data_IF_943096519273
#
_entry.id   IF_943096519273
#
_cell.length_a   1.000
_cell.length_b   1.000
_cell.length_c   1.000
_cell.angle_alpha   90.00
_cell.angle_beta   90.00
_cell.angle_gamma   90.00
#
_symmetry.space_group_name_H-M   'P 1'
#
loop_
_entity.id
_entity.type
_entity.pdbx_description
1 polymer ?
#
# COMPACT_ATOMS: atom_id res chain seq x y z
N UNK A 1 -15.42 -20.11 -19.43
CA UNK A 1 -16.07 -19.19 -18.31
C UNK A 1 -14.47 -19.29 -17.48
N UNK A 2 -14.29 -19.85 -16.98
CA UNK A 2 -12.75 -19.75 -16.12
C UNK A 2 -11.77 -18.29 -17.14
N UNK A 3 -11.99 -19.12 -18.23
CA UNK A 3 -10.87 -18.22 -19.02
C UNK A 3 -10.74 -16.91 -19.18
N UNK A 4 -12.08 -16.56 -19.28
CA UNK A 4 -12.77 -15.08 -19.46
C UNK A 4 -12.63 -14.68 -18.03
N UNK A 5 -12.66 -15.28 -17.02
CA UNK A 5 -12.87 -14.60 -15.57
C UNK A 5 -11.01 -14.50 -15.29
N UNK A 6 -10.08 -14.76 -16.06
CA UNK A 6 -8.69 -15.10 -15.35
C UNK A 6 -8.16 -13.73 -16.32
N UNK A 7 -8.98 -13.63 -17.80
CA UNK A 7 -8.26 -13.19 -18.57
C UNK A 7 -9.01 -11.20 -17.96
N UNK A 8 -10.31 -11.17 -17.58
CA UNK A 8 -10.90 -10.20 -16.91
C UNK A 8 -9.78 -9.75 -15.48
N UNK A 9 -9.69 -10.53 -14.60
CA UNK A 9 -8.95 -10.60 -13.48
C UNK A 9 -7.46 -9.73 -13.90
N UNK A 10 -7.01 -10.55 -14.82
CA UNK A 10 -5.30 -10.22 -15.36
C UNK A 10 -5.41 -8.91 -16.22
N UNK A 11 -6.46 -8.52 -16.74
CA UNK A 11 -6.51 -6.78 -17.54
C UNK A 11 -6.78 -5.89 -16.26
N UNK A 12 -7.93 -6.31 -15.46
CA UNK A 12 -7.97 -5.50 -14.28
C UNK A 12 -6.62 -5.42 -13.13
N UNK A 13 -5.76 -6.51 -12.92
CA UNK A 13 -4.72 -5.98 -12.28
C UNK A 13 -3.99 -5.21 -13.01
N UNK A 14 -3.81 -4.98 -14.55
CA UNK A 14 -2.73 -5.01 -15.28
C UNK A 14 -3.09 -3.19 -15.18
N UNK A 15 -4.13 -2.95 -15.21
CA UNK A 15 -4.92 -1.45 -15.29
C UNK A 15 -4.43 -1.17 -13.58
N UNK A 16 -4.34 -1.49 -12.88
CA UNK A 16 -4.37 -1.30 -11.59
C UNK A 16 -2.68 -1.07 -11.40
N UNK A 17 -2.11 -2.36 -11.96
CA UNK A 17 -0.68 -1.94 -11.26
C UNK A 17 -0.02 -0.19 -11.68
N UNK A 18 -0.48 0.20 -13.32
CA UNK A 18 0.08 1.44 -13.12
C UNK A 18 -0.69 2.84 -12.27
N UNK A 19 -1.93 2.53 -11.73
CA UNK A 19 -1.76 3.38 -10.71
C UNK A 19 -1.61 3.15 -9.09
N UNK A 20 -1.08 2.10 -8.99
CA UNK A 20 -0.05 1.52 -7.97
C UNK A 20 1.25 2.27 -7.91
N UNK A 21 1.72 1.74 -9.29
CA UNK A 21 2.97 2.38 -9.74
C UNK A 21 3.09 3.76 -9.48
N UNK A 22 1.95 4.90 -10.30
CA UNK A 22 2.21 6.34 -9.94
C UNK A 22 2.00 6.87 -8.61
N UNK A 23 1.29 5.95 -7.97
CA UNK A 23 0.84 6.15 -6.41
C UNK A 23 2.37 5.63 -5.38
N UNK A 24 3.13 4.71 -5.92
CA UNK A 24 4.30 4.58 -5.48
C UNK A 24 5.71 5.07 -5.74
N UNK A 25 5.52 6.28 -7.04
CA UNK A 25 6.38 7.11 -7.51
C UNK A 25 6.24 8.12 -6.64
N UNK A 26 4.88 8.41 -6.65
CA UNK A 26 4.38 9.80 -6.17
C UNK A 26 5.24 9.91 -4.45
N UNK A 27 4.41 8.82 -3.54
CA UNK A 27 5.16 8.29 -2.66
C UNK A 27 7.08 8.57 -2.40
N UNK A 28 7.41 7.85 -3.06
CA UNK A 28 8.92 7.50 -3.77
C UNK A 28 9.43 8.86 -3.76
N UNK A 29 9.47 9.62 -4.73
CA UNK A 29 9.48 11.56 -4.78
C UNK A 29 9.10 12.03 -3.91
N UNK A 30 8.16 11.85 -3.37
CA UNK A 30 7.27 13.06 -2.69
C UNK A 30 7.82 12.98 -1.39
N UNK A 31 7.58 14.27 -0.70
CA UNK A 31 8.93 15.23 0.13
C UNK A 31 8.41 13.89 1.83
N UNK A 32 9.36 14.03 2.67
CA UNK A 32 9.19 13.42 3.39
C UNK A 32 7.51 13.90 4.43
N UNK A 33 7.44 14.82 4.46
CA UNK A 33 5.74 15.46 4.97
C UNK A 33 4.90 14.07 4.61
N UNK A 34 4.65 13.70 3.18
CA UNK A 34 3.51 12.99 3.04
C UNK A 34 3.79 11.42 3.50
N UNK A 35 4.89 10.86 3.58
CA UNK A 35 5.14 9.19 4.47
C UNK A 35 5.11 9.63 5.81
N UNK A 36 5.86 10.66 6.41
CA UNK A 36 5.01 11.48 7.52
C UNK A 36 3.58 11.14 8.14
N UNK A 37 3.18 12.06 7.24
CA UNK A 37 1.58 11.45 7.62
C UNK A 37 0.66 10.29 7.57
N UNK A 38 1.89 9.40 6.51
CA UNK A 38 1.04 7.81 6.08
C UNK A 38 1.12 7.36 7.31
N UNK A 39 2.53 7.27 8.27
CA UNK A 39 3.33 6.60 9.28
C UNK A 39 2.63 7.11 10.40
N UNK A 40 2.50 8.48 10.66
CA UNK A 40 1.15 9.23 11.53
C UNK A 40 -0.33 8.56 11.80
N UNK A 41 -0.38 8.29 10.46
CA UNK A 41 -2.04 7.96 10.75
C UNK A 41 -2.20 6.69 10.44
N UNK A 42 -0.99 5.65 10.13
CA UNK A 42 -1.34 3.97 10.15
C UNK A 42 -0.26 3.53 11.28
N UNK A 43 0.73 4.01 12.08
CA UNK A 43 1.34 3.40 12.69
C UNK A 43 0.71 3.38 14.52
N UNK A 44 1.26 2.19 15.53
CA UNK A 44 0.59 2.14 16.29
C UNK A 44 1.65 3.31 17.42
N UNK A 45 3.07 3.74 16.98
CA UNK A 45 3.29 4.93 17.88
C UNK A 45 4.55 5.35 16.58
N UNK A 46 3.70 6.46 16.55
CA UNK A 46 3.93 6.97 14.94
C UNK A 46 5.80 7.11 15.42
N UNK A 47 6.13 8.01 16.66
CA UNK A 47 8.18 8.71 17.18
C UNK A 47 8.37 7.50 17.60
N UNK A 48 7.86 5.88 17.82
CA UNK A 48 8.75 4.99 18.04
C UNK A 48 9.14 4.19 16.22
N UNK A 49 8.04 4.50 15.72
CA UNK A 49 8.10 3.62 14.62
C UNK A 49 9.56 4.63 13.57
N UNK A 50 9.42 6.25 13.80
CA UNK A 50 9.96 6.83 12.86
C UNK A 50 11.35 6.44 13.57
N UNK A 51 11.77 6.52 14.62
CA UNK A 51 13.22 6.52 14.80
C UNK A 51 13.94 4.88 14.79
N UNK A 52 13.09 3.98 14.97
CA UNK A 52 13.03 2.45 14.77
C UNK A 52 13.62 2.06 13.62
N UNK A 53 12.87 2.89 12.79
CA UNK A 53 12.75 2.28 11.12
C UNK A 53 13.26 3.69 10.14
N UNK A 54 13.96 4.53 10.74
CA UNK A 54 14.52 5.45 10.47
C UNK A 54 15.33 5.32 9.14
N UNK A 55 16.29 4.27 9.41
CA UNK A 55 17.36 3.44 8.15
C UNK A 55 16.28 3.07 7.29
N UNK A 56 15.54 2.60 7.69
CA UNK A 56 14.35 1.75 6.31
C UNK A 56 13.58 2.75 5.83
N UNK A 57 13.33 3.79 6.65
CA UNK A 57 12.95 5.14 5.52
C UNK A 57 13.64 5.87 5.10
N UNK A 58 14.94 5.72 5.05
CA UNK A 58 15.87 6.38 4.21
C UNK A 58 16.42 4.82 3.15
N UNK A 59 16.25 3.46 3.27
CA UNK A 59 16.92 2.85 2.48
C UNK A 59 15.93 1.74 1.96
N UNK A 60 14.66 1.54 2.58
CA UNK A 60 13.37 0.81 1.58
C UNK A 60 12.54 1.74 0.92
N UNK A 61 13.10 3.17 0.83
CA UNK A 61 12.61 4.12 -0.15
C UNK A 61 11.02 4.42 0.69
N UNK A 62 10.95 5.72 0.60
CA UNK A 62 9.39 5.82 0.59
C UNK A 62 8.17 5.38 0.11
N UNK A 63 8.29 5.10 -1.08
CA UNK A 63 7.42 3.79 -1.54
C UNK A 63 7.47 2.42 -0.90
N UNK A 64 8.44 1.93 -0.60
CA UNK A 64 8.74 0.46 -0.32
C UNK A 64 7.74 1.21 1.44
N UNK A 65 7.53 1.48 2.24
CA UNK A 65 7.06 1.78 3.38
C UNK A 65 5.45 2.16 2.85
N UNK A 66 5.77 2.60 2.22
CA UNK A 66 3.94 2.35 1.51
C UNK A 66 3.46 1.52 1.21
N UNK A 67 4.00 0.50 0.35
CA UNK A 67 3.46 -1.02 -0.13
C UNK A 67 3.51 -1.46 0.76
N UNK A 68 4.48 -1.89 2.22
CA UNK A 68 4.37 -1.98 3.25
C UNK A 68 3.15 -1.89 3.81
N UNK A 69 2.51 -1.16 4.17
CA UNK A 69 1.14 -0.67 5.25
C UNK A 69 -0.32 -0.78 3.77
N UNK A 70 0.46 -1.16 2.47
CA UNK A 70 -0.50 -1.54 2.21
C UNK A 70 -0.91 -2.93 2.06
N UNK A 71 -0.01 -3.76 2.31
CA UNK A 71 0.09 -5.11 2.58
C UNK A 71 -0.57 -5.75 3.82
N UNK A 72 -0.15 -5.19 4.77
CA UNK A 72 -0.41 -4.88 6.34
C UNK A 72 -2.14 -4.98 6.90
N UNK A 73 -2.73 -3.89 5.68
CA UNK A 73 -3.54 -2.68 5.71
C UNK A 73 -4.93 -3.10 6.84
N UNK A 74 -5.16 -4.61 6.63
CA UNK A 74 -6.34 -4.68 7.25
C UNK A 74 -6.14 -5.52 8.59
N UNK A 75 -4.66 -5.65 9.43
CA UNK A 75 -4.69 -5.54 10.59
C UNK A 75 -4.13 -4.07 11.51
N UNK A 76 -3.83 -3.31 10.30
CA UNK A 76 -3.64 -1.45 10.60
C UNK A 76 -5.11 -0.76 10.70
N UNK A 77 -5.78 -1.19 9.69
CA UNK A 77 -7.06 -0.49 9.98
C UNK A 77 -8.03 -0.19 11.19
N UNK A 78 -7.64 -1.24 12.30
CA UNK A 78 -8.38 -0.37 13.54
C UNK A 78 -7.47 0.59 14.14
N UNK A 79 -6.18 0.83 14.02
CA UNK A 79 -4.98 2.13 14.33
C UNK A 79 -5.02 3.68 14.05
N UNK A 80 -6.01 3.62 12.70
CA UNK A 80 -6.24 5.12 12.32
C UNK A 80 -6.31 6.22 13.32
N UNK A 81 -5.96 7.21 13.37
CA UNK A 81 -6.55 8.61 14.01
C UNK A 81 -7.33 9.13 12.99
N UNK A 82 -7.15 9.37 11.68
CA UNK A 82 -8.05 9.96 10.59
C UNK A 82 -9.20 9.08 10.01
N UNK A 83 -10.03 8.69 10.15
CA UNK A 83 -11.24 7.95 9.25
C UNK A 83 -11.59 8.85 8.45
N UNK A 84 -11.16 9.05 7.48
CA UNK A 84 -11.36 9.56 5.92
C UNK A 84 -11.70 8.08 4.91
N UNK A 85 -13.16 7.61 4.60
CA UNK A 85 -13.54 7.09 4.04
C UNK A 85 -13.01 6.68 2.76
N UNK A 86 -12.29 7.96 1.58
CA UNK A 86 -11.40 8.13 1.19
C UNK A 86 -10.13 7.24 0.55
N UNK A 87 -9.54 7.62 1.92
CA UNK A 87 -8.11 7.13 2.37
C UNK A 87 -8.54 5.38 2.97
N UNK A 88 -9.16 5.17 3.30
CA UNK A 88 -10.16 3.91 3.77
C UNK A 88 -10.46 2.62 2.23
N UNK A 89 -10.89 3.28 1.69
CA UNK A 89 -11.19 2.85 0.22
C UNK A 89 -10.00 2.35 -0.53
N UNK A 90 -8.97 4.04 -0.58
CA UNK A 90 -7.81 3.86 -1.57
C UNK A 90 -6.81 2.72 -1.20
N UNK A 91 -7.19 2.43 0.34
CA UNK A 91 -5.53 1.40 0.84
C UNK A 91 -6.38 -0.12 0.90
N UNK A 92 -8.27 -0.09 0.90
CA UNK A 92 -8.25 -1.36 0.68
C UNK A 92 -8.10 -1.90 -0.57
N UNK A 93 -8.36 -1.55 -1.78
CA UNK A 93 -8.23 -1.42 -3.22
C UNK A 93 -7.06 -2.12 -3.34
N UNK A 94 -5.34 -1.20 -2.87
CA UNK A 94 -3.97 -2.08 -2.69
C UNK A 94 -4.05 -2.85 -2.15
N UNK A 95 -4.45 -3.29 -1.31
CA UNK A 95 -4.48 -4.61 -0.53
C UNK A 95 -5.07 -5.72 -1.52
N UNK A 96 -6.16 -5.28 -1.90
CA UNK A 96 -6.75 -6.33 -2.65
C UNK A 96 -5.86 -6.48 -4.08
N UNK A 97 -5.67 -5.65 -4.54
CA UNK A 97 -4.45 -5.73 -6.03
C UNK A 97 -3.27 -6.71 -5.32
N UNK A 98 -2.60 -6.41 -4.19
CA UNK A 98 -1.61 -7.23 -3.44
C UNK A 98 -2.13 -8.45 -3.34
N UNK A 99 -3.34 -9.40 -2.51
CA UNK A 99 -3.54 -10.27 -2.71
C UNK A 99 -3.82 -11.08 -4.14
N UNK A 100 -4.48 -10.18 -4.85
CA UNK A 100 -4.91 -10.50 -6.45
C UNK A 100 -3.47 -10.97 -7.19
N UNK A 101 -2.39 -10.44 -6.72
CA UNK A 101 -1.29 -10.38 -7.65
C UNK A 101 -0.65 -11.54 -7.17
N UNK A 102 -0.25 -11.93 -5.66
CA UNK A 102 0.31 -12.75 -5.04
C UNK A 102 -0.58 -13.81 -5.15
N UNK A 103 -1.79 -13.96 -5.53
CA UNK A 103 -2.67 -15.09 -5.54
C UNK A 103 -2.24 -15.38 -7.11
N UNK A 104 -2.04 -14.64 -8.09
CA UNK A 104 -1.83 -15.65 -9.20
C UNK A 104 -0.15 -15.77 -8.90
N UNK A 105 0.14 -14.87 -8.10
CA UNK A 105 1.97 -15.62 -8.22
C UNK A 105 1.78 -16.97 -7.55
N UNK A 106 1.34 -16.97 -6.65
CA UNK A 106 1.25 -18.88 -5.61
C UNK A 106 0.67 -19.76 -6.85
N UNK A 107 -0.52 -19.29 -7.69
CA UNK A 107 -1.50 -20.44 -7.85
C UNK A 107 -1.36 -20.82 -8.97
N UNK A 108 -0.81 -19.67 -10.22
CA UNK A 108 -0.62 -19.69 -11.59
C UNK A 108 0.65 -19.99 -12.00
#
# INVERSE_FOLDING_TARGET
>A
MTDTIVSSVAMFSLVWMFVYFYHLVVYSLGDKKHINQLVDNLAKEPESFKSKNYIAMNSMGAGGLFSYFCLVYPFVRHRRREKKWSSDIFMCLNWLFFMTVLYIFVFV
#
